data_IF_079968460899
#
_entry.id   IF_079968460899
#
_cell.length_a   1.000
_cell.length_b   1.000
_cell.length_c   1.000
_cell.angle_alpha   90.00
_cell.angle_beta   90.00
_cell.angle_gamma   90.00
#
_symmetry.space_group_name_H-M   'P 1'
#
loop_
_entity.id
_entity.type
_entity.pdbx_description
1 polymer ?
#
# COMPACT_ATOMS: atom_id res chain seq x y z
N UNK A 1 0.72 -11.95 -22.45
CA UNK A 1 0.95 -11.81 -21.25
C UNK A 1 0.18 -13.47 -20.90
N UNK A 2 -0.90 -13.83 -21.59
CA UNK A 2 -1.88 -14.60 -21.66
C UNK A 2 -1.41 -15.81 -22.06
N UNK A 3 -1.14 -16.05 -23.50
CA UNK A 3 0.09 -16.88 -24.45
C UNK A 3 1.09 -17.60 -23.64
N UNK A 4 1.81 -16.27 -23.17
CA UNK A 4 2.88 -16.65 -22.50
C UNK A 4 2.82 -17.76 -20.58
N UNK A 5 1.69 -17.48 -20.23
CA UNK A 5 1.25 -17.99 -18.98
C UNK A 5 0.02 -19.11 -19.29
N UNK A 6 0.23 -19.29 -20.04
CA UNK A 6 -1.06 -20.26 -20.16
C UNK A 6 -1.08 -21.52 -19.59
N UNK A 7 -2.27 -21.37 -18.80
CA UNK A 7 -2.12 -22.32 -17.21
C UNK A 7 -1.94 -21.69 -15.83
N UNK A 8 -1.24 -20.53 -16.06
CA UNK A 8 -1.36 -20.05 -14.64
C UNK A 8 -1.84 -19.05 -14.32
N UNK A 9 -2.55 -18.50 -13.06
CA UNK A 9 -3.13 -17.64 -12.82
C UNK A 9 -2.78 -16.53 -12.24
N UNK A 10 -2.50 -15.43 -13.38
CA UNK A 10 -1.37 -14.11 -13.39
C UNK A 10 -2.83 -13.17 -12.78
N UNK A 11 -1.97 -12.82 -11.60
CA UNK A 11 -2.58 -11.00 -11.32
C UNK A 11 -1.45 -9.89 -11.25
N UNK A 12 -1.83 -9.02 -11.13
CA UNK A 12 -0.98 -7.27 -11.51
C UNK A 12 -1.38 -6.27 -11.40
N UNK A 13 -0.51 -5.32 -11.39
CA UNK A 13 -0.83 -3.79 -11.70
C UNK A 13 -0.40 -2.89 -12.26
N UNK A 14 -0.73 -1.99 -12.86
CA UNK A 14 0.42 -0.78 -13.11
C UNK A 14 1.04 -0.25 -12.47
N UNK A 15 2.34 0.34 -12.06
CA UNK A 15 2.58 0.84 -10.96
C UNK A 15 3.62 2.26 -10.90
N UNK A 16 4.12 2.83 -9.71
CA UNK A 16 4.98 3.92 -9.74
C UNK A 16 6.63 3.87 -10.09
N UNK A 17 6.67 2.39 -10.30
CA UNK A 17 8.20 1.83 -10.65
C UNK A 17 7.89 0.30 -9.95
N UNK A 18 8.99 -0.45 -10.08
CA UNK A 18 9.24 -1.37 -10.22
C UNK A 18 10.38 -1.82 -9.15
N UNK A 19 10.33 -2.87 -8.20
CA UNK A 19 11.54 -2.98 -7.38
C UNK A 19 12.00 -4.48 -8.03
N UNK A 20 13.44 -5.07 -8.06
CA UNK A 20 13.31 -6.25 -8.75
C UNK A 20 14.84 -6.33 -8.13
N UNK A 21 15.47 -6.81 -8.69
CA UNK A 21 16.49 -7.83 -8.19
C UNK A 21 17.92 -6.41 -8.13
N UNK A 22 17.79 -5.80 -9.18
CA UNK A 22 18.76 -4.50 -9.86
C UNK A 22 17.88 -3.59 -9.05
N UNK A 23 17.58 -3.41 -7.98
CA UNK A 23 16.79 -2.01 -7.34
C UNK A 23 15.48 -1.62 -7.57
N UNK A 24 15.43 -0.35 -8.08
CA UNK A 24 14.35 0.36 -8.76
C UNK A 24 14.52 0.69 -9.78
N UNK A 25 13.52 0.51 -10.24
CA UNK A 25 13.13 0.71 -12.02
C UNK A 25 12.31 1.36 -12.32
N UNK A 26 12.26 2.17 -13.69
CA UNK A 26 11.21 2.92 -14.33
C UNK A 26 10.74 2.18 -15.66
N UNK A 27 9.69 1.69 -15.92
CA UNK A 27 9.14 1.14 -17.14
C UNK A 27 9.46 0.03 -17.48
N UNK A 28 9.45 -0.71 -16.05
CA UNK A 28 10.01 -1.97 -15.75
C UNK A 28 8.49 -3.20 -15.70
N UNK A 29 8.79 -4.52 -15.76
CA UNK A 29 7.81 -5.66 -15.16
C UNK A 29 8.74 -6.30 -13.68
N UNK A 30 7.89 -6.43 -13.08
CA UNK A 30 8.62 -7.06 -11.29
C UNK A 30 7.68 -8.52 -11.54
N UNK A 31 7.80 -9.10 -11.02
CA UNK A 31 7.05 -10.01 -10.84
C UNK A 31 7.50 -11.52 -10.24
N UNK A 32 6.83 -12.30 -9.09
CA UNK A 32 7.28 -13.62 -9.01
C UNK A 32 5.95 -14.59 -9.43
N UNK A 33 6.50 -15.66 -9.55
CA UNK A 33 6.10 -16.96 -9.34
C UNK A 33 6.26 -18.33 -8.42
N UNK A 34 4.39 -18.26 -7.77
CA UNK A 34 4.58 -19.31 -6.77
C UNK A 34 4.60 -21.03 -6.94
N UNK A 35 5.16 -22.15 -6.49
CA UNK A 35 4.97 -23.19 -7.18
C UNK A 35 3.91 -23.96 -6.64
N UNK A 36 3.37 -24.63 -7.11
CA UNK A 36 1.73 -25.10 -6.92
C UNK A 36 2.13 -26.24 -6.04
N UNK A 37 2.96 -26.71 -5.38
CA UNK A 37 3.21 -27.58 -4.34
C UNK A 37 3.21 -27.01 -3.03
N UNK A 38 3.72 -25.85 -3.22
CA UNK A 38 3.50 -25.09 -1.91
C UNK A 38 2.54 -24.11 -1.49
N UNK A 39 1.91 -23.84 -2.59
CA UNK A 39 1.05 -22.23 -2.91
C UNK A 39 0.01 -22.98 -3.46
N UNK A 40 -1.52 -22.53 -2.71
CA UNK A 40 -2.57 -22.97 -3.50
C UNK A 40 -3.42 -21.34 -3.57
N UNK A 41 -3.82 -20.61 -4.65
CA UNK A 41 -4.53 -19.64 -4.83
C UNK A 41 -5.68 -19.29 -5.27
N UNK A 42 -6.61 -18.51 -4.42
CA UNK A 42 -8.04 -18.49 -5.36
C UNK A 42 -8.03 -17.26 -5.88
N UNK A 43 -8.63 -16.47 -7.08
CA UNK A 43 -8.34 -14.69 -6.78
C UNK A 43 -9.71 -14.56 -7.86
N UNK A 44 -10.17 -13.29 -7.52
CA UNK A 44 -11.29 -12.49 -7.69
C UNK A 44 -11.00 -11.25 -7.99
N UNK A 45 -11.96 -10.80 -8.81
CA UNK A 45 -12.29 -8.92 -8.78
C UNK A 45 -13.11 -8.40 -8.90
N UNK A 46 -13.21 -7.26 -7.69
CA UNK A 46 -14.25 -6.39 -7.80
C UNK A 46 -14.45 -5.25 -8.76
N UNK A 47 -15.35 -5.11 -9.37
CA UNK A 47 -15.58 -3.88 -10.22
C UNK A 47 -16.33 -2.68 -10.34
N UNK A 48 -16.13 -1.58 -10.86
CA UNK A 48 -17.07 -0.43 -10.64
C UNK A 48 -16.76 -0.04 -8.92
N UNK A 49 -15.89 0.33 -8.84
CA UNK A 49 -15.40 0.61 -7.17
C UNK A 49 -16.02 2.37 -6.96
N UNK A 50 -16.22 2.69 -8.00
CA UNK A 50 -17.32 4.54 -7.98
C UNK A 50 -18.20 3.55 -7.30
N UNK A 51 -19.00 2.59 -7.29
CA UNK A 51 -20.55 1.96 -6.94
C UNK A 51 -20.31 1.06 -5.91
N UNK A 52 -18.63 1.14 -4.98
CA UNK A 52 -18.54 0.34 -4.53
C UNK A 52 -20.02 0.18 -3.15
N UNK A 53 -20.40 -1.24 -3.21
CA UNK A 53 -20.61 -1.34 -1.74
C UNK A 53 -20.62 -2.83 -1.06
N UNK A 54 -20.69 -2.31 0.40
CA UNK A 54 -19.77 -3.85 1.10
C UNK A 54 -20.22 -4.98 1.12
N UNK A 55 -21.59 -4.90 0.52
CA UNK A 55 -21.93 -6.72 -0.15
C UNK A 55 -21.03 -7.18 -0.96
N UNK A 56 -20.43 -6.49 -1.84
CA UNK A 56 -19.87 -6.91 -2.86
C UNK A 56 -18.41 -7.15 -2.43
N UNK A 57 -17.77 -6.57 -1.42
CA UNK A 57 -16.33 -7.23 -0.60
C UNK A 57 -16.77 -8.79 -0.17
N UNK A 58 -18.04 -8.35 0.81
CA UNK A 58 -18.61 -10.10 1.57
C UNK A 58 -18.49 -11.18 0.69
N UNK A 59 -19.54 -10.93 -0.82
CA UNK A 59 -19.94 -12.15 -1.68
C UNK A 59 -18.64 -12.60 -2.19
N UNK A 60 -17.42 -11.27 -2.80
CA UNK A 60 -16.28 -12.12 -2.78
C UNK A 60 -15.49 -12.60 -2.06
N UNK A 61 -15.17 -12.15 -0.87
CA UNK A 61 -14.63 -12.71 0.22
C UNK A 61 -15.38 -14.41 0.56
N UNK A 62 -16.57 -14.64 0.59
CA UNK A 62 -17.04 -15.85 1.01
C UNK A 62 -16.89 -17.24 -0.21
N UNK A 63 -16.93 -16.06 -1.67
CA UNK A 63 -16.21 -17.26 -2.57
C UNK A 63 -15.20 -17.38 -2.56
N UNK A 64 -14.53 -16.70 -2.18
CA UNK A 64 -12.99 -17.29 -2.46
C UNK A 64 -12.60 -17.65 -1.87
N UNK A 65 -13.15 -17.78 -0.28
CA UNK A 65 -12.81 -18.28 0.93
C UNK A 65 -13.54 -20.29 0.84
N UNK A 66 -14.89 -20.25 -0.25
CA UNK A 66 -15.52 -21.64 -0.09
C UNK A 66 -14.52 -22.17 -1.35
N UNK A 67 -13.92 -21.19 -2.10
CA UNK A 67 -13.06 -22.06 -3.34
C UNK A 67 -11.76 -22.63 -2.69
N UNK A 68 -11.36 -21.77 -1.62
CA UNK A 68 -10.18 -22.13 -1.32
C UNK A 68 -10.05 -23.33 -0.37
N UNK A 69 -11.18 -23.20 0.23
CA UNK A 69 -11.41 -24.57 1.28
C UNK A 69 -11.71 -25.88 0.26
N UNK A 70 -12.38 -25.55 -0.36
CA UNK A 70 -12.80 -27.21 -1.61
C UNK A 70 -11.26 -27.24 -2.18
N UNK A 71 -10.11 -26.38 -2.41
CA UNK A 71 -9.18 -26.66 -3.00
C UNK A 71 -8.16 -26.88 -2.00
N UNK A 72 -8.18 -26.57 -0.81
CA UNK A 72 -7.59 -26.70 0.64
C UNK A 72 -7.98 -27.20 1.61
N UNK A 73 -8.47 -27.89 2.32
CA UNK A 73 -9.36 -27.95 3.13
C UNK A 73 -8.54 -27.43 4.89
N UNK A 74 -6.95 -27.59 4.81
CA UNK A 74 -6.63 -27.51 5.91
C UNK A 74 -6.03 -25.72 6.11
N UNK A 75 -6.75 -24.59 4.62
CA UNK A 75 -6.49 -23.97 4.53
C UNK A 75 -7.21 -23.18 6.25
N UNK A 76 -6.86 -22.49 6.59
CA UNK A 76 -7.04 -21.41 7.82
C UNK A 76 -6.05 -20.21 8.29
N UNK A 77 -6.47 -18.96 9.22
CA UNK A 77 -5.69 -18.00 9.40
C UNK A 77 -4.52 -18.32 10.03
N UNK A 78 -3.57 -19.37 9.81
CA UNK A 78 -2.40 -19.37 9.89
C UNK A 78 -1.24 -19.49 9.25
N UNK A 79 -2.15 -20.13 8.27
CA UNK A 79 -1.31 -20.84 7.12
C UNK A 79 -1.89 -19.69 5.60
N UNK A 80 -2.66 -19.11 5.87
CA UNK A 80 -3.37 -18.40 4.71
C UNK A 80 -3.30 -16.39 4.75
N UNK A 81 -3.39 -15.88 4.06
CA UNK A 81 -3.45 -14.46 3.70
C UNK A 81 -4.25 -14.10 2.11
N UNK A 82 -4.65 -12.82 2.35
CA UNK A 82 -5.01 -12.25 1.29
C UNK A 82 -4.18 -11.14 0.61
N UNK A 83 -3.83 -11.13 -0.75
CA UNK A 83 -3.10 -9.98 -1.48
C UNK A 83 -4.26 -9.08 -2.05
N UNK A 84 -4.07 -8.03 -2.13
CA UNK A 84 -4.73 -7.18 -2.35
C UNK A 84 -4.38 -6.05 -3.46
N UNK A 85 -4.80 -5.95 -4.79
CA UNK A 85 -4.47 -4.97 -5.74
C UNK A 85 -5.34 -4.13 -6.01
N UNK A 86 -5.65 -2.97 -6.01
CA UNK A 86 -6.83 -1.89 -6.11
C UNK A 86 -6.57 -0.89 -6.89
N UNK A 87 -7.09 -0.19 -8.15
CA UNK A 87 -6.92 1.47 -8.62
C UNK A 87 -6.66 2.39 -8.03
N UNK A 88 -5.44 2.88 -7.76
CA UNK A 88 -4.85 3.77 -6.68
C UNK A 88 -5.60 5.00 -7.08
N UNK A 89 -6.21 5.25 -8.25
CA UNK A 89 -6.98 6.49 -8.55
C UNK A 89 -8.76 6.55 -8.53
N UNK A 90 -9.27 5.19 -8.03
CA UNK A 90 -10.30 4.62 -7.51
C UNK A 90 -11.37 5.83 -6.19
N UNK A 91 -10.01 6.31 -5.11
CA UNK A 91 -10.68 7.10 -3.91
C UNK A 91 -11.34 6.39 -2.92
N UNK A 92 -11.78 4.76 -3.27
CA UNK A 92 -12.41 3.42 -2.94
C UNK A 92 -11.80 2.85 -1.75
N UNK A 93 -10.15 2.88 -1.77
CA UNK A 93 -9.42 1.80 -0.86
C UNK A 93 -9.71 1.47 0.04
N UNK A 94 -10.10 2.66 1.63
CA UNK A 94 -10.42 2.69 2.44
C UNK A 94 -11.58 1.72 2.85
N UNK A 95 -12.90 1.77 2.06
CA UNK A 95 -14.16 0.79 2.02
C UNK A 95 -13.99 -0.01 1.77
N UNK A 96 -12.82 -0.69 0.68
CA UNK A 96 -12.80 -2.16 0.20
C UNK A 96 -12.06 -2.44 1.32
N UNK A 97 -10.76 -2.04 1.44
CA UNK A 97 -9.86 -2.93 2.51
C UNK A 97 -10.72 -3.17 3.57
N UNK A 98 -11.46 -2.00 4.31
CA UNK A 98 -11.70 -2.65 5.75
C UNK A 98 -13.22 -3.75 4.87
N UNK A 99 -14.04 -3.05 4.66
CA UNK A 99 -14.72 -4.41 4.18
C UNK A 99 -14.69 -5.99 3.98
N UNK A 100 -13.42 -5.91 2.93
CA UNK A 100 -12.85 -7.26 2.64
C UNK A 100 -12.09 -7.70 4.17
N UNK A 101 -11.53 -6.88 5.32
CA UNK A 101 -10.97 -7.36 6.35
C UNK A 101 -12.12 -7.93 7.26
N UNK A 102 -12.83 -6.88 7.16
CA UNK A 102 -14.34 -7.78 8.02
C UNK A 102 -14.79 -9.07 7.16
N UNK A 103 -14.81 -9.36 6.31
CA UNK A 103 -15.36 -10.12 5.93
C UNK A 103 -14.54 -11.67 5.70
N UNK A 104 -12.99 -11.37 6.50
CA UNK A 104 -11.82 -12.68 6.55
C UNK A 104 -11.49 -12.62 7.81
N UNK A 105 -12.03 -11.41 9.12
CA UNK A 105 -12.00 -11.86 10.37
C UNK A 105 -10.57 -12.06 10.79
N UNK A 106 -9.64 -13.01 10.94
CA UNK A 106 -8.52 -12.91 11.26
C UNK A 106 -7.84 -13.35 10.36
N UNK A 107 -8.26 -13.47 9.09
CA UNK A 107 -7.44 -13.85 8.11
C UNK A 107 -6.48 -12.41 7.59
N UNK A 108 -4.91 -12.72 7.59
CA UNK A 108 -4.80 -11.08 7.28
C UNK A 108 -4.69 -10.81 5.88
N UNK A 109 -4.77 -9.42 5.34
CA UNK A 109 -4.83 -9.00 4.13
C UNK A 109 -3.75 -7.82 3.73
N UNK A 110 -2.97 -7.46 3.02
CA UNK A 110 -2.01 -7.02 2.92
C UNK A 110 -1.73 -6.71 0.97
N UNK A 111 -1.30 -5.13 1.01
CA UNK A 111 -1.72 -5.14 -0.78
C UNK A 111 -0.93 -3.57 -0.79
N UNK A 112 -1.24 -3.14 -2.00
CA UNK A 112 -0.82 -2.15 -3.10
C UNK A 112 -1.72 -1.41 -3.53
N UNK A 113 -2.03 -0.29 -3.93
CA UNK A 113 -2.72 0.75 -5.08
C UNK A 113 -2.08 0.51 -6.57
N UNK A 114 -2.63 0.37 -7.09
CA UNK A 114 -1.68 0.99 -8.67
C UNK A 114 -1.36 2.18 -8.85
N UNK A 115 -0.43 2.34 -9.42
CA UNK A 115 0.81 3.50 -10.21
C UNK A 115 0.57 3.87 -11.48
N UNK A 116 0.78 5.04 -11.84
CA UNK A 116 1.10 5.35 -13.31
C UNK A 116 2.16 6.59 -13.10
N UNK A 117 3.53 6.30 -12.32
CA UNK A 117 4.66 6.97 -11.72
C UNK A 117 3.95 8.37 -11.14
N UNK A 118 4.53 9.71 -11.23
CA UNK A 118 3.46 10.59 -11.28
C UNK A 118 2.23 11.61 -11.90
N UNK A 119 2.14 10.54 -13.04
CA UNK A 119 0.95 10.90 -13.96
C UNK A 119 -0.35 11.22 -13.47
N UNK A 120 -1.09 10.56 -12.60
CA UNK A 120 -2.11 10.78 -11.80
C UNK A 120 -3.09 10.65 -12.76
N UNK A 121 -3.00 9.75 -13.99
CA UNK A 121 -4.09 9.92 -15.03
C UNK A 121 -4.97 8.74 -15.28
N UNK A 122 -4.48 7.26 -15.20
CA UNK A 122 -4.72 5.95 -15.51
C UNK A 122 -4.06 4.71 -14.89
N UNK A 123 -4.65 4.62 -13.84
CA UNK A 123 -4.16 2.79 -13.25
C UNK A 123 -5.26 1.85 -13.29
N UNK A 124 -4.48 0.81 -13.56
CA UNK A 124 -4.95 -0.30 -13.84
C UNK A 124 -4.47 -1.79 -12.52
N UNK A 125 -5.48 -2.31 -12.55
CA UNK A 125 -5.24 -4.31 -12.06
C UNK A 125 -5.33 -5.04 -13.03
N UNK A 126 -4.62 -5.91 -12.84
CA UNK A 126 -4.43 -7.04 -13.95
C UNK A 126 -4.92 -8.29 -13.63
N UNK A 127 -6.01 -8.81 -14.30
CA UNK A 127 -7.09 -10.21 -14.59
C UNK A 127 -7.86 -10.65 -15.25
N UNK A 128 -7.29 -12.36 -15.31
CA UNK A 128 -7.95 -12.96 -15.87
C UNK A 128 -7.37 -12.65 -17.57
N UNK A 129 -6.60 -12.22 -17.77
CA UNK A 129 -5.85 -11.62 -19.37
C UNK A 129 -5.77 -10.47 -19.71
N UNK A 130 -6.72 -9.69 -19.24
CA UNK A 130 -6.96 -8.20 -19.09
C UNK A 130 -6.83 -7.14 -18.00
N UNK A 131 -6.47 -5.86 -18.71
CA UNK A 131 -6.03 -4.34 -17.71
C UNK A 131 -7.80 -3.93 -17.37
N UNK A 132 -8.24 -3.79 -16.02
CA UNK A 132 -8.96 -3.30 -15.49
C UNK A 132 -8.77 -1.62 -14.49
N UNK A 133 -9.68 -0.72 -15.18
CA UNK A 133 -9.94 0.52 -14.48
C UNK A 133 -10.96 0.48 -13.78
N UNK A 134 -10.96 0.88 -12.13
CA UNK A 134 -11.88 1.27 -11.53
C UNK A 134 -12.39 -0.42 -10.55
N UNK A 135 -11.06 -0.67 -10.07
CA UNK A 135 -11.58 -2.50 -9.99
C UNK A 135 -10.14 -2.78 -9.37
N UNK A 136 -11.00 -3.92 -8.47
CA UNK A 136 -9.59 -4.64 -7.52
C UNK A 136 -9.35 -5.95 -7.76
N UNK A 137 -8.12 -6.29 -7.11
CA UNK A 137 -7.77 -7.98 -7.44
C UNK A 137 -7.23 -8.65 -5.92
N UNK A 138 -8.30 -9.45 -5.87
CA UNK A 138 -7.74 -10.25 -4.53
C UNK A 138 -7.30 -11.34 -4.82
N UNK A 139 -6.05 -12.23 -4.40
CA UNK A 139 -5.87 -13.09 -4.31
C UNK A 139 -5.73 -13.89 -2.92
N UNK A 140 -6.49 -14.50 -2.99
CA UNK A 140 -6.90 -15.59 -1.31
C UNK A 140 -5.32 -16.90 -1.50
N UNK A 141 -4.30 -16.65 -0.50
CA UNK A 141 -3.40 -17.86 -0.73
C UNK A 141 -3.39 -18.68 0.47
N UNK A 142 -3.02 -19.71 0.06
CA UNK A 142 -2.36 -20.42 1.30
C UNK A 142 -1.27 -21.60 0.88
N UNK A 143 -0.66 -21.78 2.10
CA UNK A 143 0.80 -21.91 2.02
C UNK A 143 1.28 -23.26 3.09
N UNK A 144 2.28 -24.17 2.79
CA UNK A 144 2.93 -25.04 3.98
C UNK A 144 4.07 -23.97 4.30
N UNK A 145 4.65 -22.95 3.55
CA UNK A 145 5.91 -22.71 3.87
C UNK A 145 5.28 -21.66 4.82
N UNK A 146 6.60 -20.90 6.16
CA UNK A 146 6.08 -19.98 6.70
C UNK A 146 6.50 -18.35 6.03
N UNK A 147 5.73 -17.54 6.50
CA UNK A 147 5.48 -16.44 6.18
C UNK A 147 5.02 -15.46 6.72
N UNK A 148 5.51 -14.30 7.08
CA UNK A 148 5.05 -12.91 7.68
C UNK A 148 4.27 -11.72 6.77
N UNK A 149 3.66 -11.29 7.07
CA UNK A 149 2.78 -10.10 6.77
C UNK A 149 3.71 -9.14 7.56
N UNK A 150 4.30 -7.92 7.29
CA UNK A 150 4.58 -6.77 7.61
C UNK A 150 4.64 -5.15 7.13
N UNK A 151 4.76 -3.99 7.77
CA UNK A 151 4.81 -2.47 7.64
C UNK A 151 5.77 -2.03 8.27
N UNK A 152 6.31 -1.58 7.61
CA UNK A 152 7.44 0.00 7.94
C UNK A 152 6.28 1.37 7.83
N UNK A 153 6.88 1.99 8.87
CA UNK A 153 7.07 3.38 9.09
C UNK A 153 7.89 4.15 9.80
N UNK A 154 8.25 5.12 9.22
CA UNK A 154 9.79 5.86 10.30
C UNK A 154 9.23 7.38 10.32
N UNK A 155 8.15 7.51 10.18
CA UNK A 155 7.61 9.19 10.95
C UNK A 155 6.95 8.90 12.42
N UNK A 156 7.23 9.88 12.98
CA UNK A 156 7.03 10.00 14.49
C UNK A 156 6.45 11.45 15.27
N UNK A 157 5.32 11.42 15.59
CA UNK A 157 4.56 12.83 15.94
C UNK A 157 5.66 13.64 16.41
N UNK A 158 5.08 15.20 15.95
CA UNK A 158 5.67 16.32 16.54
C UNK A 158 4.24 16.60 17.55
N UNK A 159 4.86 17.66 18.23
CA UNK A 159 3.59 18.76 19.24
C UNK A 159 2.55 19.13 18.56
N UNK A 160 3.51 20.10 17.24
CA UNK A 160 2.34 20.79 16.51
C UNK A 160 0.89 20.39 15.89
N UNK A 161 0.06 20.49 15.78
CA UNK A 161 -0.90 20.26 15.27
C UNK A 161 -2.21 21.36 14.82
N UNK A 162 -3.33 20.85 14.33
CA UNK A 162 -3.85 21.91 13.14
C UNK A 162 -5.03 21.08 12.86
N UNK A 163 -6.28 21.63 12.72
CA UNK A 163 -7.91 20.93 12.69
C UNK A 163 -8.15 21.06 11.02
N UNK A 164 -8.54 20.18 10.07
CA UNK A 164 -9.09 20.11 9.16
C UNK A 164 -10.45 20.86 9.35
N UNK A 165 -10.95 22.31 9.23
CA UNK A 165 -12.02 22.72 9.26
C UNK A 165 -13.01 22.75 8.03
N UNK A 166 -12.13 22.38 6.74
CA UNK A 166 -13.74 22.10 5.21
C UNK A 166 -13.43 21.07 4.59
N UNK A 167 -13.84 20.24 4.26
CA UNK A 167 -13.12 19.20 3.77
C UNK A 167 -13.93 18.25 2.67
N UNK A 168 -13.66 18.08 1.67
CA UNK A 168 -14.75 16.86 0.58
C UNK A 168 -13.93 15.68 0.46
N UNK A 169 -14.48 14.82 1.64
CA UNK A 169 -13.92 13.66 2.07
C UNK A 169 -14.39 12.74 0.62
N UNK A 170 -15.07 12.60 -0.40
CA UNK A 170 -15.77 11.84 -1.30
C UNK A 170 -14.46 12.29 -2.22
N UNK A 171 -13.73 13.04 -2.53
CA UNK A 171 -13.01 13.42 -3.43
C UNK A 171 -11.55 13.70 -2.74
N UNK A 172 -11.20 13.45 -1.19
CA UNK A 172 -10.26 13.50 -0.50
C UNK A 172 -9.28 15.26 -0.58
N UNK A 173 -10.52 16.33 -0.43
CA UNK A 173 -9.40 17.18 -0.59
C UNK A 173 -9.89 18.10 0.28
N UNK A 174 -8.94 18.81 1.09
CA UNK A 174 -9.12 19.82 2.36
C UNK A 174 -8.81 20.89 1.51
N UNK A 175 -10.02 22.04 2.03
CA UNK A 175 -9.77 23.24 1.73
C UNK A 175 -9.64 24.35 2.55
N UNK A 176 -10.42 23.61 4.03
CA UNK A 176 -9.60 24.65 4.68
C UNK A 176 -8.80 24.58 6.25
N UNK A 177 -7.77 24.37 6.92
CA UNK A 177 -7.15 24.05 7.67
C UNK A 177 -7.09 25.08 8.84
N UNK A 178 -8.13 24.70 9.85
CA UNK A 178 -8.08 26.34 10.98
C UNK A 178 -8.42 27.53 10.61
N UNK A 179 -9.56 27.24 9.60
CA UNK A 179 -10.26 28.10 9.11
C UNK A 179 -9.71 29.24 8.28
N UNK A 180 -8.45 28.94 7.71
CA UNK A 180 -7.86 29.17 6.28
C UNK A 180 -7.45 28.14 5.37
N UNK A 181 -7.31 29.18 4.09
CA UNK A 181 -6.84 27.74 2.94
C UNK A 181 -5.98 27.01 3.10
N UNK A 182 -6.00 25.65 2.86
CA UNK A 182 -5.44 24.40 3.28
C UNK A 182 -4.06 24.80 3.23
N UNK A 183 -3.68 24.90 1.74
CA UNK A 183 -2.27 25.11 1.34
C UNK A 183 -1.42 25.78 2.41
N UNK A 184 -2.19 27.06 2.63
CA UNK A 184 -1.21 28.57 3.36
C UNK A 184 -0.97 27.64 4.65
N UNK A 185 -2.26 27.30 5.41
CA UNK A 185 -2.05 26.50 6.86
C UNK A 185 -1.13 25.54 6.66
N UNK A 186 -1.06 24.61 5.91
CA UNK A 186 0.37 23.58 5.58
C UNK A 186 1.14 24.31 5.70
N UNK A 187 1.57 25.35 4.96
CA UNK A 187 2.74 25.89 4.32
C UNK A 187 3.11 26.62 5.52
N UNK A 188 2.65 27.44 6.41
CA UNK A 188 3.08 28.05 7.44
C UNK A 188 3.45 26.77 8.61
N UNK A 189 2.30 25.57 8.94
CA UNK A 189 2.53 24.76 9.49
C UNK A 189 4.38 24.14 9.53
N UNK A 190 4.49 23.90 8.41
CA UNK A 190 5.87 23.32 7.89
C UNK A 190 6.81 24.24 7.91
N UNK A 191 6.87 25.38 8.19
CA UNK A 191 7.23 26.70 7.88
C UNK A 191 7.81 26.76 6.67
N UNK A 192 7.17 26.73 5.41
CA UNK A 192 7.85 26.71 3.69
C UNK A 192 7.39 27.54 3.60
N UNK A 193 7.33 28.17 2.15
CA UNK A 193 6.60 29.19 1.05
C UNK A 193 5.40 28.16 0.49
N UNK A 194 4.34 28.92 0.37
CA UNK A 194 3.27 27.74 -0.37
C UNK A 194 3.58 28.10 -1.55
N UNK A 195 4.56 28.74 -2.43
CA UNK A 195 4.92 28.59 -3.79
C UNK A 195 6.02 27.21 -3.77
N UNK A 196 6.48 26.82 -2.78
CA UNK A 196 7.25 25.92 -2.95
C UNK A 196 6.43 24.29 -2.20
N UNK A 197 5.64 24.19 -2.31
CA UNK A 197 4.56 22.71 -2.04
C UNK A 197 4.70 21.97 -3.29
N UNK A 198 5.17 20.91 -3.52
CA UNK A 198 5.91 20.09 -4.17
C UNK A 198 5.85 18.29 -3.54
N UNK A 199 5.30 17.58 -4.51
CA UNK A 199 5.58 16.22 -4.42
C UNK A 199 6.62 15.85 -3.11
N UNK A 200 8.31 16.72 -3.33
CA UNK A 200 9.25 16.19 -3.02
C UNK A 200 9.12 16.38 -1.05
N UNK A 201 8.43 17.94 -1.18
CA UNK A 201 7.73 18.72 0.17
C UNK A 201 6.92 17.66 0.70
N UNK A 202 6.19 16.90 0.06
CA UNK A 202 5.33 16.14 0.90
C UNK A 202 5.79 14.94 1.31
N UNK A 203 6.59 14.13 0.62
CA UNK A 203 7.05 13.22 0.99
C UNK A 203 7.95 13.73 2.13
N UNK A 204 8.69 14.52 2.44
CA UNK A 204 10.02 14.90 3.59
C UNK A 204 8.92 15.13 4.53
N UNK A 205 7.83 15.80 4.37
CA UNK A 205 6.88 16.39 5.74
C UNK A 205 5.76 16.23 5.97
N UNK A 206 5.23 14.95 5.47
CA UNK A 206 3.88 14.44 5.85
C UNK A 206 3.58 15.09 6.93
N UNK A 207 1.66 14.76 6.89
CA UNK A 207 0.92 15.03 8.41
C UNK A 207 0.56 13.79 9.20
N UNK A 208 0.30 13.46 10.09
CA UNK A 208 -0.29 12.36 11.20
C UNK A 208 -1.38 12.41 11.48
N UNK A 209 -1.82 11.47 11.30
CA UNK A 209 -3.72 11.53 12.88
C UNK A 209 -3.24 9.99 13.90
N UNK A 210 -3.47 10.24 14.87
CA UNK A 210 -3.88 9.19 16.08
C UNK A 210 -4.82 8.74 15.77
N UNK A 211 -5.06 7.48 15.82
CA UNK A 211 -6.37 6.73 15.61
C UNK A 211 -5.92 5.47 16.38
N UNK A 212 -6.82 5.50 17.78
CA UNK A 212 -6.85 4.29 18.82
C UNK A 212 -5.32 3.82 19.00
N UNK A 213 -4.46 4.97 19.27
CA UNK A 213 -3.35 4.80 19.89
C UNK A 213 -2.23 4.39 18.99
N UNK A 214 -2.48 4.45 17.65
CA UNK A 214 -1.73 4.18 16.37
C UNK A 214 -1.24 5.72 15.55
N UNK A 215 -0.16 5.88 14.98
CA UNK A 215 0.16 6.97 13.72
C UNK A 215 -0.08 6.07 12.53
N UNK A 216 -0.90 6.92 12.38
CA UNK A 216 -1.34 7.29 10.60
C UNK A 216 -0.80 8.20 9.77
N UNK A 217 0.25 8.27 8.80
CA UNK A 217 0.40 9.15 7.97
C UNK A 217 -0.42 9.31 7.15
N UNK A 218 -1.00 10.52 6.67
CA UNK A 218 -2.13 11.54 5.80
C UNK A 218 -1.12 12.10 4.86
N UNK A 219 -0.90 11.26 3.52
CA UNK A 219 -0.28 11.88 2.83
C UNK A 219 -0.66 13.04 2.30
N UNK A 220 -0.58 14.13 1.39
CA UNK A 220 -0.32 15.35 0.70
C UNK A 220 -0.48 14.62 -1.01
N UNK A 221 -1.20 14.31 -2.15
CA UNK A 221 -0.83 14.37 -3.57
C UNK A 221 -0.42 15.29 -3.76
N UNK A 222 -1.19 16.64 -3.57
CA UNK A 222 -0.70 18.07 -4.47
C UNK A 222 -1.72 19.11 -4.12
N UNK A 223 -1.25 20.60 -4.01
CA UNK A 223 -1.54 21.45 -3.84
C UNK A 223 -2.46 22.17 -4.92
N UNK A 224 -3.82 22.76 -4.82
CA UNK A 224 -4.42 22.93 -5.79
C UNK A 224 -4.69 24.09 -6.25
N UNK A 225 -4.80 24.69 -7.62
CA UNK A 225 -4.79 26.17 -7.82
C UNK A 225 -5.65 26.83 -7.13
N UNK A 226 -6.97 26.58 -6.33
CA UNK A 226 -7.72 27.26 -5.69
C UNK A 226 -7.16 27.10 -4.29
N UNK A 227 -5.84 26.77 -3.70
CA UNK A 227 -5.71 26.63 -2.56
C UNK A 227 -5.88 25.66 -1.39
N UNK A 228 -6.79 24.36 -2.02
CA UNK A 228 -6.87 22.91 -1.38
C UNK A 228 -5.96 22.42 -1.31
N UNK A 229 -5.90 21.30 -0.88
CA UNK A 229 -5.11 20.10 -0.77
C UNK A 229 -5.46 19.07 -1.09
N UNK A 230 -5.17 18.08 -2.19
CA UNK A 230 -5.86 16.76 -2.00
C UNK A 230 -4.70 15.67 -1.38
N UNK A 231 -5.32 14.69 -1.03
CA UNK A 231 -4.92 13.59 -0.14
C UNK A 231 -4.74 12.46 -0.52
N UNK A 232 -4.13 11.46 -1.03
CA UNK A 232 -4.31 10.10 -1.11
C UNK A 232 -4.82 9.40 -0.36
N UNK A 233 -5.37 9.52 0.60
CA UNK A 233 -6.08 8.79 1.41
C UNK A 233 -7.16 9.12 2.07
N UNK A 234 -7.88 9.11 2.97
CA UNK A 234 -9.59 9.49 3.31
C UNK A 234 -9.11 10.85 4.50
N UNK A 235 -9.81 11.79 4.21
CA UNK A 235 -9.55 12.86 5.20
C UNK A 235 -10.87 13.65 5.34
N UNK A 236 -11.17 13.97 6.72
CA UNK A 236 -12.67 14.47 7.20
C UNK A 236 -12.44 15.58 8.02
N UNK A 237 -13.60 16.20 7.55
CA UNK A 237 -13.70 17.97 8.35
C UNK A 237 -14.03 17.00 10.03
N UNK A 238 -12.85 18.11 10.82
CA UNK A 238 -12.86 17.85 12.27
C UNK A 238 -11.32 16.93 12.73
N UNK A 239 -10.97 16.39 11.48
CA UNK A 239 -9.71 15.58 12.03
C UNK A 239 -8.41 16.24 12.32
N UNK A 240 -7.83 16.01 13.19
CA UNK A 240 -6.51 16.68 13.41
C UNK A 240 -5.48 16.24 12.82
N UNK A 241 -4.93 16.96 11.99
CA UNK A 241 -3.49 16.59 12.02
C UNK A 241 -2.50 17.13 12.89
N UNK A 242 -1.37 16.38 12.66
CA UNK A 242 -0.09 16.39 13.66
C UNK A 242 1.08 16.86 12.71
N UNK A 243 2.06 17.44 13.15
CA UNK A 243 3.30 17.24 12.41
C UNK A 243 4.34 16.11 12.71
N UNK A 244 4.72 15.89 11.60
CA UNK A 244 5.45 14.81 10.94
C UNK A 244 7.14 14.73 11.71
N UNK A 245 8.08 14.10 12.02
CA UNK A 245 9.42 14.37 11.53
C UNK A 245 9.90 12.60 11.46
N UNK A 246 10.42 12.68 10.20
CA UNK A 246 11.59 11.30 9.84
C UNK A 246 12.03 11.08 10.79
N UNK A 247 12.43 10.15 11.22
CA UNK A 247 13.43 8.96 11.77
C UNK A 247 14.84 8.58 10.68
N UNK A 248 15.59 7.59 10.83
CA UNK A 248 16.51 6.78 10.25
C UNK A 248 15.71 5.82 9.50
N UNK A 249 15.34 6.33 8.21
CA UNK A 249 14.27 5.66 7.09
C UNK A 249 14.97 4.18 7.07
N UNK A 250 16.57 4.28 7.01
CA UNK A 250 17.40 3.04 6.25
C UNK A 250 17.30 2.03 7.61
N UNK A 251 17.69 2.46 8.50
CA UNK A 251 17.37 1.68 10.48
C UNK A 251 16.87 1.41 10.86
N UNK A 252 15.69 2.21 10.11
CA UNK A 252 13.84 1.23 10.46
C UNK A 252 13.45 -0.05 9.76
N UNK A 253 13.89 0.58 7.95
CA UNK A 253 13.81 -0.85 7.39
C UNK A 253 14.69 -1.91 7.84
N UNK A 254 15.91 -1.86 8.32
CA UNK A 254 16.44 -3.15 8.65
C UNK A 254 16.00 -3.48 9.85
N UNK A 255 15.85 -2.73 10.91
CA UNK A 255 14.89 -3.38 11.60
C UNK A 255 13.70 -4.24 11.45
N UNK A 256 13.10 -3.38 10.85
CA UNK A 256 11.76 -4.60 9.85
C UNK A 256 12.23 -5.77 9.50
N UNK A 257 13.28 -5.40 8.93
CA UNK A 257 13.66 -7.15 8.22
C UNK A 257 14.30 -7.85 9.29
N UNK A 258 15.13 -7.30 10.37
CA UNK A 258 15.81 -7.81 10.99
C UNK A 258 14.03 -9.17 11.82
N UNK A 259 13.24 -7.80 12.07
CA UNK A 259 11.94 -9.21 12.80
C UNK A 259 11.48 -9.90 11.74
N UNK A 260 11.54 -9.77 10.78
CA UNK A 260 11.40 -10.91 9.47
C UNK A 260 12.32 -11.91 9.62
N UNK A 261 13.71 -11.64 10.01
CA UNK A 261 14.54 -12.77 9.70
C UNK A 261 14.35 -13.76 11.18
N UNK A 262 13.82 -12.77 12.16
CA UNK A 262 13.81 -13.62 13.69
C UNK A 262 12.95 -14.03 13.82
N UNK A 263 11.44 -14.16 12.73
CA UNK A 263 10.28 -14.98 12.81
C UNK A 263 10.07 -15.89 11.87
N UNK A 264 11.17 -15.92 10.51
CA UNK A 264 10.70 -16.88 9.65
C UNK A 264 12.13 -17.46 8.88
N UNK A 265 13.12 -16.57 9.02
CA UNK A 265 14.71 -17.34 9.06
C UNK A 265 14.76 -15.97 7.87
N UNK A 266 15.53 -16.40 7.08
CA UNK A 266 16.51 -15.36 6.00
C UNK A 266 15.22 -15.77 4.61
N UNK A 267 13.91 -14.50 4.14
CA UNK A 267 13.67 -14.68 3.05
C UNK A 267 14.06 -14.71 2.45
N UNK A 268 13.20 -16.19 1.51
CA UNK A 268 13.35 -16.78 0.04
C UNK A 268 12.95 -16.03 -0.74
N UNK A 269 11.70 -14.92 -0.55
CA UNK A 269 11.09 -13.98 -1.35
C UNK A 269 10.11 -12.68 -0.74
N UNK A 270 10.58 -11.60 -0.67
CA UNK A 270 9.38 -10.34 0.10
C UNK A 270 8.96 -9.71 -1.63
N UNK A 271 7.41 -9.95 -1.11
CA UNK A 271 6.64 -9.09 -1.83
C UNK A 271 6.40 -7.75 -1.72
N UNK A 272 6.83 -6.68 -1.76
CA UNK A 272 6.78 -5.40 -1.22
C UNK A 272 5.82 -4.20 -1.94
N UNK A 273 5.24 -3.86 -1.23
CA UNK A 273 4.54 -2.41 -1.59
C UNK A 273 4.91 -1.21 -0.99
N UNK A 274 5.64 -0.60 -1.88
CA UNK A 274 6.59 0.89 -1.37
C UNK A 274 6.11 2.14 -1.73
N UNK A 275 5.68 3.08 -0.82
CA UNK A 275 5.04 4.27 -1.55
C UNK A 275 5.23 4.89 -2.06
N UNK A 276 5.14 5.67 -3.10
CA UNK A 276 6.21 6.69 -4.20
C UNK A 276 6.71 7.54 -3.38
N UNK A 277 6.05 7.96 -2.53
CA UNK A 277 6.26 9.05 -1.58
C UNK A 277 7.71 8.56 -0.97
N UNK A 278 7.48 7.51 -0.54
CA UNK A 278 8.98 7.06 0.36
C UNK A 278 10.13 7.32 -0.75
N UNK A 279 10.12 6.82 -2.36
CA UNK A 279 10.60 7.02 -3.17
C UNK A 279 11.03 8.25 -3.46
N UNK A 280 10.54 9.04 -3.60
CA UNK A 280 10.46 10.62 -3.52
C UNK A 280 11.50 11.14 -2.39
N UNK A 281 11.57 10.21 -1.44
CA UNK A 281 12.04 10.86 0.13
C UNK A 281 13.49 10.39 -0.25
N UNK A 282 13.80 9.39 -0.42
CA UNK A 282 14.75 8.72 -0.95
C UNK A 282 15.60 9.09 -1.66
N UNK A 283 14.79 9.54 -2.72
CA UNK A 283 15.51 10.09 -3.63
C UNK A 283 16.21 11.57 -3.31
N UNK A 284 15.05 12.58 -2.58
CA UNK A 284 16.18 13.89 -2.20
C UNK A 284 16.85 13.56 -1.55
N UNK A 285 16.51 12.71 -0.07
CA UNK A 285 17.72 12.48 1.08
C UNK A 285 19.02 11.27 0.13
N UNK A 286 19.21 11.37 -1.12
CA UNK A 286 20.18 10.33 -1.56
C UNK A 286 19.94 9.61 -0.91
N UNK A 287 19.63 8.64 -0.59
CA UNK A 287 19.12 7.32 0.25
C UNK A 287 18.77 6.01 -1.03
N UNK A 288 18.16 6.33 -1.69
CA UNK A 288 18.07 4.90 -2.69
C UNK A 288 19.16 3.85 -3.11
N UNK A 289 20.41 3.94 -2.99
CA UNK A 289 21.09 2.95 -2.65
C UNK A 289 21.45 2.08 -1.82
N UNK A 290 21.22 2.73 -0.60
CA UNK A 290 21.13 2.43 0.80
C UNK A 290 19.59 1.25 0.33
N UNK A 291 18.60 1.68 0.49
CA UNK A 291 17.43 0.51 0.71
C UNK A 291 17.76 -0.07 -0.60
N UNK A 292 18.07 0.06 -1.60
CA UNK A 292 18.21 -1.09 -2.48
C UNK A 292 19.04 -2.10 -2.40
N UNK A 293 20.03 -1.72 -1.47
CA UNK A 293 21.15 -2.72 -0.68
C UNK A 293 19.72 -3.78 0.25
N UNK A 294 19.69 -3.23 1.15
CA UNK A 294 18.50 -3.83 2.44
C UNK A 294 17.65 -4.67 1.08
N UNK A 295 17.05 -4.24 0.35
CA UNK A 295 15.84 -5.00 -0.59
C UNK A 295 16.90 -6.06 -1.23
N UNK A 296 18.23 -5.88 -1.51
CA UNK A 296 18.89 -7.32 -2.48
C UNK A 296 18.91 -8.48 -1.25
N UNK A 297 19.48 -7.68 0.11
CA UNK A 297 19.89 -8.70 0.95
C UNK A 297 18.69 -9.47 1.70
N UNK A 298 17.37 -8.89 1.40
CA UNK A 298 16.43 -9.69 1.62
C UNK A 298 15.25 -10.42 0.37
N UNK A 299 16.14 -10.19 -0.64
CA UNK A 299 15.44 -11.29 -2.18
C UNK A 299 13.93 -10.20 -2.25
N UNK A 300 13.94 -8.80 -1.98
CA UNK A 300 12.53 -8.13 -2.27
C UNK A 300 12.46 -7.83 -3.54
N UNK A 301 11.50 -8.10 -4.06
CA UNK A 301 10.74 -7.76 -5.25
C UNK A 301 9.53 -6.83 -5.15
N UNK A 302 8.89 -6.03 -5.87
CA UNK A 302 7.81 -5.35 -6.08
C UNK A 302 8.11 -4.25 -6.55
N UNK A 303 6.74 -3.47 -5.83
CA UNK A 303 6.62 -1.69 -6.77
C UNK A 303 6.21 -0.88 -5.96
N UNK A 304 6.45 0.09 -6.58
CA UNK A 304 6.46 1.82 -5.76
C UNK A 304 4.86 1.98 -6.04
N UNK A 305 3.72 2.21 -4.87
CA UNK A 305 2.26 2.01 -4.83
C UNK A 305 1.90 3.70 -5.15
N UNK A 306 0.36 3.74 -4.79
CA UNK A 306 0.02 5.19 -4.24
C UNK A 306 -0.69 4.84 -3.00
N UNK A 307 -0.38 3.72 -2.50
CA UNK A 307 -0.73 3.46 -0.74
C UNK A 307 -0.78 2.12 -1.16
N UNK A 308 -0.71 1.78 0.50
CA UNK A 308 -1.03 0.13 0.91
C UNK A 308 -1.88 0.02 1.90
N UNK A 309 -2.13 -1.06 1.73
CA UNK A 309 -3.23 -1.90 2.23
C UNK A 309 -2.58 -2.60 3.15
N UNK A 310 -2.84 -3.05 4.53
CA UNK A 310 -2.40 -3.53 5.92
C UNK A 310 -3.67 -3.89 7.02
N UNK A 311 -4.08 -5.14 6.88
CA UNK A 311 -4.50 -5.19 7.56
C UNK A 311 -6.38 -4.64 8.05
N UNK A 312 -6.74 -4.31 7.01
CA UNK A 312 -7.85 -3.56 6.64
C UNK A 312 -8.14 -2.00 6.87
N UNK A 313 -6.69 -1.47 6.51
CA UNK A 313 -6.25 -0.17 6.52
C UNK A 313 -5.34 0.24 5.52
N UNK A 314 -6.12 1.08 4.94
CA UNK A 314 -5.68 1.98 3.59
C UNK A 314 -4.10 2.90 4.94
N UNK A 315 -2.90 3.04 4.06
CA UNK A 315 -2.06 3.52 4.79
C UNK A 315 -0.95 4.25 3.62
N UNK A 316 -0.55 5.07 3.83
CA UNK A 316 0.28 5.76 3.10
C UNK A 316 1.96 5.76 3.76
N UNK A 317 3.08 5.95 2.67
CA UNK A 317 4.58 6.66 2.89
C UNK A 317 4.62 4.88 4.29
N UNK A 318 4.30 3.65 3.86
CA UNK A 318 5.12 2.67 4.41
C UNK A 318 5.30 1.67 3.44
N UNK A 319 6.41 0.86 3.58
CA UNK A 319 6.14 -0.27 3.24
C UNK A 319 5.64 -1.06 3.82
N UNK A 320 5.00 -2.25 3.23
CA UNK A 320 4.22 -2.94 3.26
C UNK A 320 4.30 -4.65 2.10
N UNK A 321 4.33 -5.56 2.50
CA UNK A 321 4.35 -6.64 1.92
C UNK A 321 4.11 -7.87 2.91
N UNK A 322 4.71 -8.42 2.02
CA UNK A 322 4.57 -10.34 2.65
C UNK A 322 5.97 -10.77 2.27
N UNK A 323 6.69 -11.30 3.59
CA UNK A 323 7.91 -12.28 3.31
C UNK A 323 7.51 -14.14 3.52
N UNK A 324 8.39 -14.64 2.96
CA UNK A 324 8.15 -15.85 2.51
C UNK A 324 9.37 -16.07 2.59
N UNK A 325 9.38 -17.31 3.61
CA UNK A 325 10.65 -18.02 4.37
C UNK A 325 10.84 -19.32 3.55
N UNK A 326 11.78 -19.90 3.91
CA UNK A 326 12.15 -21.72 2.94
C UNK A 326 11.22 -22.16 3.75
N UNK A 327 10.79 -23.47 2.78
CA UNK A 327 9.97 -24.60 3.27
C UNK A 327 10.43 -25.66 4.43
N UNK A 328 10.14 -26.05 5.54
CA UNK A 328 10.59 -26.57 6.75
C UNK A 328 10.61 -28.02 6.18
N UNK A 329 11.96 -28.34 6.04
CA UNK A 329 12.23 -29.92 5.66
C UNK A 329 12.25 -30.64 7.02
N UNK A 330 11.22 -31.63 6.85
CA UNK A 330 11.12 -32.75 8.18
C UNK A 330 12.42 -33.51 8.14
#
# INVERSE_FOLDING_TARGET
>A
MRDLFAGVQVVGCTTAGEIGPAGYRDHGISGASFPSESFTATCGRLDKLQQFESIQAQSLAQDLLQKLEGLKPQADTSNSFGFLLIDGLSVREEPVVRSLQNAFGKLPLVGGSAGDALGFTRTLVYYDGAFHADSAVLALVTTNVPFRIFKTQHFVLTEQRVVVTAADAQRRIVSEIDGRPAAESYAQFIGADVQSLDPARFATQPVLVLVDGTNYVRSIQKANPDGSLTFFCAIEEGIILRGARGVDLVGNLEEAFAGIRAAIGSPQLVVGCDCILRKLEMTERGLVDRVEQVFRDNNTIGFSSYGEQYLGVHVNQTLTGIAIGEPVHD
#
